data_IF_741041500039
#
_entry.id   IF_741041500039
#
_cell.length_a   1.000
_cell.length_b   1.000
_cell.length_c   1.000
_cell.angle_alpha   90.00
_cell.angle_beta   90.00
_cell.angle_gamma   90.00
#
_symmetry.space_group_name_H-M   'P 1'
#
loop_
_entity.id
_entity.type
_entity.pdbx_description
1 polymer ?
#
# COMPACT_ATOMS: atom_id res chain seq x y z
N UNK A 1 10.14 -0.18 -8.21
CA UNK A 1 10.71 -0.95 -6.81
C UNK A 1 11.84 -1.69 -7.05
N UNK A 2 13.08 -1.49 -6.17
CA UNK A 2 13.93 -1.91 -5.88
C UNK A 2 13.76 -2.79 -4.74
N UNK A 3 14.55 -3.98 -4.32
CA UNK A 3 14.37 -4.93 -3.18
C UNK A 3 15.29 -6.04 -3.36
N UNK A 4 16.54 -6.25 -2.19
CA UNK A 4 17.42 -7.40 -2.17
C UNK A 4 17.14 -8.13 -0.84
N UNK A 5 17.64 -9.04 -0.41
CA UNK A 5 17.39 -10.00 0.55
C UNK A 5 18.76 -9.50 1.38
N UNK A 6 19.11 -9.01 2.63
CA UNK A 6 20.16 -8.63 3.11
C UNK A 6 20.25 -9.31 4.77
N UNK A 7 21.45 -9.71 5.13
CA UNK A 7 22.16 -9.99 6.00
C UNK A 7 22.74 -9.30 6.96
N UNK A 8 22.67 -9.88 8.53
CA UNK A 8 23.62 -8.80 9.30
C UNK A 8 22.51 -7.28 9.54
N UNK A 9 21.01 -7.92 9.62
CA UNK A 9 20.19 -6.53 9.81
C UNK A 9 20.10 -6.68 11.45
N UNK A 10 19.76 -5.56 12.42
CA UNK A 10 19.30 -5.81 13.50
C UNK A 10 17.78 -6.45 13.89
N UNK A 11 18.02 -7.47 15.00
CA UNK A 11 16.57 -7.73 15.21
C UNK A 11 15.84 -6.35 16.16
N UNK A 12 14.48 -6.10 15.78
CA UNK A 12 13.85 -5.00 16.17
C UNK A 12 13.46 -4.86 17.68
N UNK A 13 13.26 -6.15 18.29
CA UNK A 13 13.32 -6.19 19.90
C UNK A 13 14.79 -7.41 20.37
N UNK A 14 15.62 -6.67 20.00
CA UNK A 14 16.92 -7.38 20.44
C UNK A 14 16.92 -6.31 21.93
N UNK A 15 18.12 -7.30 22.51
CA UNK A 15 18.30 -6.67 24.16
C UNK A 15 18.89 -5.13 24.30
N UNK A 16 19.50 -5.09 22.52
CA UNK A 16 20.51 -3.92 22.56
C UNK A 16 19.13 -2.60 22.91
N UNK A 17 18.14 -2.73 21.50
CA UNK A 17 17.29 -1.92 21.07
C UNK A 17 16.15 -1.58 22.08
N UNK A 18 15.81 -2.56 23.23
CA UNK A 18 14.90 -2.63 24.33
C UNK A 18 15.36 -1.81 25.29
N UNK A 19 16.85 -2.01 25.61
CA UNK A 19 17.58 -1.22 26.80
C UNK A 19 17.46 0.24 26.62
N UNK A 20 17.78 0.59 24.95
CA UNK A 20 17.98 2.13 23.98
C UNK A 20 16.49 2.64 24.31
N UNK A 21 15.66 2.09 24.07
CA UNK A 21 13.73 2.46 23.61
C UNK A 21 13.08 1.48 24.60
N UNK A 22 13.42 1.65 26.25
CA UNK A 22 12.04 0.75 26.85
C UNK A 22 10.71 1.47 26.83
N UNK A 23 10.52 2.39 26.37
CA UNK A 23 9.04 3.00 26.24
C UNK A 23 8.88 2.03 25.30
N UNK A 24 9.55 2.38 24.12
CA UNK A 24 8.89 2.04 23.11
C UNK A 24 8.58 0.20 22.93
N UNK A 25 9.75 -0.26 23.66
CA UNK A 25 9.81 -1.62 24.36
C UNK A 25 8.48 -2.29 24.83
N UNK A 26 8.58 -2.03 26.21
CA UNK A 26 7.34 -1.89 26.78
C UNK A 26 5.95 -1.88 26.34
N UNK A 27 5.67 -1.39 25.38
CA UNK A 27 4.51 -0.92 25.06
C UNK A 27 4.33 -1.86 23.66
N UNK A 28 4.80 -2.80 23.05
CA UNK A 28 4.56 -3.29 22.32
C UNK A 28 3.67 -4.55 22.71
N UNK A 29 2.84 -5.09 22.19
CA UNK A 29 2.07 -6.12 22.42
C UNK A 29 2.16 -7.30 21.94
N UNK A 30 2.78 -7.59 20.67
CA UNK A 30 3.80 -8.09 19.89
C UNK A 30 4.92 -8.22 19.52
N UNK A 31 6.06 -8.84 18.95
CA UNK A 31 7.27 -8.69 18.88
C UNK A 31 7.19 -8.19 17.36
N UNK A 32 7.89 -7.32 16.84
CA UNK A 32 8.11 -6.48 15.84
C UNK A 32 8.47 -7.28 14.54
N UNK A 33 9.15 -8.27 15.03
CA UNK A 33 10.36 -9.45 14.36
C UNK A 33 9.02 -10.28 13.78
N UNK A 34 8.38 -10.53 14.07
CA UNK A 34 7.08 -11.36 13.05
C UNK A 34 6.38 -10.77 12.42
N UNK A 35 6.66 -9.36 12.49
CA UNK A 35 5.24 -8.28 11.63
C UNK A 35 6.22 -8.20 9.87
N UNK A 36 5.42 -7.86 9.06
CA UNK A 36 5.65 -7.37 7.90
C UNK A 36 5.73 -5.88 8.19
N UNK A 37 7.23 -5.42 8.37
CA UNK A 37 7.41 -3.92 8.83
C UNK A 37 7.32 -2.78 7.75
N UNK A 38 7.05 -1.78 7.67
CA UNK A 38 6.86 -0.32 6.74
C UNK A 38 7.54 0.96 7.41
N UNK A 39 8.36 1.07 6.75
CA UNK A 39 8.51 2.65 6.58
C UNK A 39 7.75 3.43 5.60
N UNK A 40 7.40 4.48 5.54
CA UNK A 40 6.65 5.37 4.85
C UNK A 40 7.55 6.64 4.73
N UNK A 41 7.39 7.30 3.58
CA UNK A 41 7.47 9.02 3.68
C UNK A 41 6.84 9.41 2.48
N UNK A 42 7.01 10.67 2.05
CA UNK A 42 6.49 11.54 1.23
C UNK A 42 6.49 10.74 -0.27
N UNK A 43 6.02 9.80 -1.42
CA UNK A 43 6.12 9.28 -2.43
C UNK A 43 6.77 8.11 -2.69
N UNK A 44 6.73 7.78 -1.00
CA UNK A 44 8.19 6.10 -0.95
C UNK A 44 7.37 5.16 0.33
N UNK A 45 7.69 4.14 0.29
CA UNK A 45 7.59 3.52 1.39
C UNK A 45 8.70 1.59 1.24
N UNK A 46 8.97 1.66 2.41
CA UNK A 46 9.73 -0.21 2.45
C UNK A 46 8.94 -0.69 2.83
N UNK A 47 9.06 -1.66 2.61
CA UNK A 47 8.96 -3.42 3.44
C UNK A 47 10.16 -3.66 4.03
N UNK A 48 10.18 -4.46 5.06
CA UNK A 48 10.94 -5.01 5.77
C UNK A 48 10.36 -6.36 6.38
N UNK A 49 10.80 -7.68 5.82
CA UNK A 49 10.41 -8.57 6.29
C UNK A 49 11.42 -10.14 6.30
N UNK A 50 11.36 -10.16 7.88
CA UNK A 50 12.13 -10.85 8.56
C UNK A 50 11.91 -12.36 7.56
N UNK A 51 13.00 -13.17 7.17
CA UNK A 51 12.97 -14.72 6.65
C UNK A 51 13.48 -15.26 7.72
N UNK A 52 12.88 -16.82 7.47
CA UNK A 52 13.59 -18.01 7.73
C UNK A 52 15.13 -18.17 7.51
N UNK A 53 16.11 -18.09 8.64
CA UNK A 53 17.56 -18.23 8.49
C UNK A 53 18.27 -16.89 8.82
N UNK A 54 17.43 -16.02 9.51
CA UNK A 54 17.90 -14.94 9.52
C UNK A 54 18.08 -12.87 8.68
N UNK A 55 18.09 -13.75 7.69
CA UNK A 55 17.99 -12.78 6.26
C UNK A 55 16.64 -11.99 6.17
N UNK A 56 16.77 -10.81 6.02
CA UNK A 56 15.22 -10.01 5.96
C UNK A 56 15.42 -9.23 4.68
N UNK A 57 14.35 -9.97 3.89
CA UNK A 57 14.01 -9.06 2.45
C UNK A 57 13.92 -7.80 3.08
N UNK A 58 14.38 -6.69 2.41
CA UNK A 58 13.46 -5.56 2.40
C UNK A 58 13.74 -4.91 0.73
N UNK A 59 12.45 -3.80 0.55
CA UNK A 59 12.56 -3.13 -0.97
C UNK A 59 12.07 -1.89 -0.92
N UNK A 60 12.24 -0.92 -0.94
CA UNK A 60 11.44 0.44 -1.62
C UNK A 60 10.90 0.34 -2.47
N UNK A 61 9.37 0.83 -2.80
CA UNK A 61 8.38 1.26 -3.70
C UNK A 61 7.82 2.73 -3.72
N UNK A 62 8.29 3.18 -4.80
CA UNK A 62 8.08 4.61 -5.00
C UNK A 62 7.09 5.16 -6.38
N UNK A 63 6.45 5.91 -6.13
CA UNK A 63 6.03 7.22 -6.83
C UNK A 63 6.77 8.17 -7.40
N UNK A 64 7.31 7.65 -9.15
CA UNK A 64 8.20 8.05 -10.18
C UNK A 64 7.46 9.70 -10.37
N UNK A 65 6.52 10.14 -10.04
CA UNK A 65 5.86 11.67 -10.26
C UNK A 65 6.05 12.51 -9.12
N UNK A 66 6.92 12.31 -8.17
CA UNK A 66 6.69 13.10 -6.61
C UNK A 66 8.31 12.52 -5.86
N UNK A 67 8.70 11.47 -6.06
CA UNK A 67 9.57 11.00 -5.65
C UNK A 67 10.77 9.97 -6.34
N UNK A 68 12.63 10.73 -6.68
CA UNK A 68 12.96 9.89 -6.85
C UNK A 68 14.38 8.89 -5.92
N UNK A 69 14.54 7.86 -6.21
CA UNK A 69 15.65 6.90 -5.27
C UNK A 69 16.90 7.86 -5.98
N UNK A 70 17.47 7.95 -4.78
CA UNK A 70 18.80 9.08 -4.91
C UNK A 70 19.87 7.75 -5.47
N UNK A 71 20.73 9.06 -6.51
CA UNK A 71 21.55 7.98 -7.04
C UNK A 71 22.45 7.25 -6.43
N UNK A 72 23.53 5.95 -6.65
CA UNK A 72 24.81 5.30 -6.46
C UNK A 72 24.93 4.60 -7.35
N UNK A 73 26.46 4.37 -7.24
CA UNK A 73 26.88 3.23 -8.04
C UNK A 73 26.26 1.66 -7.99
N UNK A 74 25.41 1.46 -7.54
CA UNK A 74 24.34 -0.08 -7.69
C UNK A 74 23.21 -0.07 -7.04
N UNK A 75 22.36 -0.86 -7.40
CA UNK A 75 20.73 -0.61 -6.95
C UNK A 75 20.84 -0.76 -5.69
N UNK A 76 21.60 -1.91 -5.33
CA UNK A 76 21.81 -2.54 -3.93
C UNK A 76 22.17 -1.19 -2.87
N UNK A 77 23.05 -0.39 -3.35
CA UNK A 77 23.67 0.69 -2.41
C UNK A 77 22.93 1.41 -2.27
N UNK A 78 21.79 1.94 -3.29
CA UNK A 78 20.90 2.72 -3.47
C UNK A 78 19.76 2.76 -2.57
N UNK A 79 19.05 0.98 -2.76
CA UNK A 79 18.26 0.50 -1.73
C UNK A 79 18.97 0.84 -0.30
N UNK A 80 20.41 -0.01 0.08
CA UNK A 80 20.52 0.73 1.45
C UNK A 80 20.73 1.72 1.95
N UNK A 81 21.53 2.53 1.04
CA UNK A 81 21.31 3.74 1.44
C UNK A 81 19.76 4.76 1.60
N UNK A 82 18.98 4.69 0.79
CA UNK A 82 18.06 4.70 1.30
C UNK A 82 17.33 4.10 2.22
N UNK A 83 17.63 3.02 2.95
CA UNK A 83 16.92 2.32 3.99
C UNK A 83 17.50 2.90 5.30
N UNK A 84 18.71 3.01 4.73
CA UNK A 84 18.97 3.89 6.69
C UNK A 84 19.15 5.61 6.67
N UNK A 85 18.69 5.49 5.70
CA UNK A 85 18.19 7.24 5.64
C UNK A 85 16.82 7.53 6.44
N UNK A 86 16.44 6.50 6.59
CA UNK A 86 15.29 6.71 7.81
C UNK A 86 16.17 6.33 9.30
N UNK A 87 15.58 7.08 10.58
CA UNK A 87 15.86 6.71 11.53
C UNK A 87 15.72 5.68 12.19
N UNK A 88 14.88 4.61 11.56
CA UNK A 88 14.77 3.38 12.26
C UNK A 88 15.29 2.27 11.12
N UNK A 89 15.35 2.88 10.04
CA UNK A 89 16.47 1.78 9.00
C UNK A 89 17.97 1.76 9.26
N UNK A 90 18.31 3.23 9.64
CA UNK A 90 20.12 3.38 10.22
C UNK A 90 20.26 2.74 11.11
N UNK A 91 19.35 2.32 12.67
CA UNK A 91 19.19 1.87 13.55
C UNK A 91 19.22 0.12 13.11
N UNK A 92 18.62 -0.26 12.46
CA UNK A 92 18.78 -1.85 12.21
C UNK A 92 19.43 -2.57 10.84
N UNK A 93 19.52 -1.65 9.95
CA UNK A 93 20.57 -1.77 8.84
C UNK A 93 21.94 -1.32 8.18
N UNK A 94 22.13 -0.74 9.50
CA UNK A 94 23.65 0.56 9.83
C UNK A 94 24.49 -0.84 8.99
N UNK A 95 24.67 -1.52 9.93
CA UNK A 95 25.68 -2.67 9.19
C UNK A 95 25.29 -3.59 8.16
N UNK A 96 23.91 -3.84 7.88
CA UNK A 96 23.86 -4.98 7.10
C UNK A 96 24.06 -4.92 5.62
N UNK A 97 23.83 -6.05 4.99
CA UNK A 97 24.66 -6.28 3.79
C UNK A 97 23.82 -6.73 2.65
N UNK A 98 23.30 -5.70 1.88
CA UNK A 98 22.52 -6.76 0.58
C UNK A 98 23.61 -8.09 0.11
N UNK A 99 22.59 -9.54 0.26
CA UNK A 99 23.59 -10.46 -0.62
C UNK A 99 23.63 -9.91 -2.06
N UNK A 100 25.28 -10.24 -2.38
CA UNK A 100 25.56 -10.54 -3.19
C UNK A 100 24.67 -11.45 -4.68
N UNK A 101 24.30 -10.30 -5.82
CA UNK A 101 23.60 -10.98 -6.87
C UNK A 101 22.07 -11.23 -6.47
N UNK A 102 21.84 -10.77 -5.34
CA UNK A 102 20.13 -10.80 -4.94
C UNK A 102 19.26 -9.50 -5.04
N UNK A 103 19.61 -8.44 -5.81
CA UNK A 103 19.08 -7.25 -5.70
C UNK A 103 18.60 -7.30 -6.97
N UNK A 104 17.16 -6.64 -7.10
CA UNK A 104 15.99 -6.63 -8.39
C UNK A 104 15.58 -5.60 -8.00
N UNK A 105 15.11 -5.01 -9.21
CA UNK A 105 14.02 -3.95 -9.70
C UNK A 105 13.00 -3.97 -10.98
N UNK A 106 12.20 -3.38 -10.09
CA UNK A 106 10.79 -3.59 -11.13
C UNK A 106 10.18 -1.97 -11.77
N UNK A 107 9.79 -1.56 -12.44
CA UNK A 107 9.49 -0.12 -13.02
C UNK A 107 7.80 -0.49 -13.45
N UNK A 108 7.57 0.46 -13.67
CA UNK A 108 6.14 0.59 -13.67
C UNK A 108 4.94 -0.79 -13.49
N UNK A 109 5.01 -1.16 -11.87
CA UNK A 109 4.40 -2.05 -11.04
C UNK A 109 2.82 -2.41 -12.01
N UNK A 110 2.03 -1.65 -11.80
CA UNK A 110 0.96 -1.83 -12.08
C UNK A 110 0.42 -1.87 -13.51
N UNK A 111 -0.37 -3.44 -14.02
CA UNK A 111 -0.78 -3.66 -15.00
C UNK A 111 -2.04 -4.17 -15.04
N UNK A 112 -2.59 -4.60 -15.84
CA UNK A 112 -4.10 -5.72 -15.99
C UNK A 112 -3.90 -5.61 -17.57
N UNK A 113 -4.86 -7.25 -17.51
CA UNK A 113 -5.42 -7.59 -18.45
C UNK A 113 -6.85 -7.57 -18.77
N UNK A 114 -7.13 -6.73 -20.21
CA UNK A 114 -8.02 -6.37 -20.82
C UNK A 114 -9.39 -7.62 -20.81
N UNK A 115 -8.46 -8.98 -21.10
CA UNK A 115 -9.52 -9.98 -21.44
C UNK A 115 -8.67 -11.11 -20.52
N UNK A 116 -9.24 -11.97 -19.93
CA UNK A 116 -8.48 -12.81 -18.36
C UNK A 116 -9.12 -14.59 -18.93
N UNK A 117 -9.63 -14.84 -19.75
CA UNK A 117 -10.16 -16.05 -20.30
C UNK A 117 -10.44 -15.71 -21.67
N UNK A 118 -10.33 -17.23 -22.08
CA UNK A 118 -10.94 -17.40 -23.59
C UNK A 118 -11.11 -18.97 -24.04
N UNK A 119 -11.53 -19.48 -25.09
CA UNK A 119 -11.32 -20.68 -25.54
C UNK A 119 -10.24 -21.29 -25.33
N UNK A 120 -10.23 -22.40 -24.79
CA UNK A 120 -8.81 -23.54 -24.07
C UNK A 120 -8.02 -22.45 -23.42
N UNK A 121 -8.46 -21.82 -22.48
CA UNK A 121 -7.08 -20.78 -21.38
C UNK A 121 -7.75 -20.14 -20.70
N UNK A 122 -7.67 -19.69 -19.52
CA UNK A 122 -7.95 -18.76 -18.65
C UNK A 122 -6.52 -18.28 -17.56
N UNK A 123 -6.59 -17.00 -17.34
CA UNK A 123 -5.46 -16.39 -16.49
C UNK A 123 -5.71 -16.31 -14.97
N UNK A 124 -4.66 -16.55 -14.23
CA UNK A 124 -4.89 -16.62 -12.65
C UNK A 124 -3.84 -15.67 -11.64
N UNK A 125 -3.80 -14.91 -10.73
CA UNK A 125 -2.93 -14.60 -9.89
C UNK A 125 -2.37 -13.51 -10.75
N UNK A 126 -0.82 -13.31 -10.73
CA UNK A 126 0.06 -12.27 -11.13
C UNK A 126 -0.47 -12.18 -13.18
N UNK A 127 -0.59 -13.41 -14.12
CA UNK A 127 -0.82 -13.45 -15.14
C UNK A 127 -2.17 -12.33 -15.49
N UNK A 128 -2.91 -12.24 -14.57
CA UNK A 128 -3.80 -11.15 -14.51
C UNK A 128 -3.67 -9.90 -14.83
N UNK A 129 -3.56 -9.77 -13.50
CA UNK A 129 -2.99 -8.04 -12.78
C UNK A 129 -1.86 -8.21 -11.90
N UNK A 130 -1.38 -6.99 -11.75
CA UNK A 130 -0.88 -6.78 -10.23
C UNK A 130 -0.96 -4.88 -9.97
N UNK A 131 -0.68 -4.55 -8.91
CA UNK A 131 -1.22 -2.91 -8.48
C UNK A 131 0.22 -2.82 -7.92
N UNK A 132 0.49 -3.18 -6.78
CA UNK A 132 1.16 -3.01 -5.18
C UNK A 132 1.35 -3.22 -4.33
N UNK A 133 2.55 -3.71 -3.87
CA UNK A 133 2.89 -4.88 -2.68
C UNK A 133 2.21 -4.43 -1.18
N UNK A 134 1.46 -3.06 -1.65
CA UNK A 134 1.16 -2.15 -0.34
C UNK A 134 0.01 -3.13 0.49
N UNK A 135 -0.07 -3.64 1.58
CA UNK A 135 -1.31 -4.42 1.73
C UNK A 135 -1.15 -5.92 0.77
N UNK A 136 -0.24 -6.37 0.04
CA UNK A 136 -0.22 -7.40 -0.11
C UNK A 136 -1.46 -7.78 -1.05
N UNK A 137 -2.05 -7.72 -1.77
CA UNK A 137 -3.39 -7.86 -2.39
C UNK A 137 -3.07 -8.69 -3.40
N UNK A 138 -1.82 -9.17 -4.05
CA UNK A 138 -1.66 -10.33 -5.10
C UNK A 138 -2.22 -11.57 -4.49
N UNK A 139 -1.98 -11.77 -3.13
CA UNK A 139 -2.26 -13.29 -2.67
C UNK A 139 -3.98 -13.61 -2.70
N UNK A 140 -4.26 -12.17 -2.37
CA UNK A 140 -6.04 -12.13 -2.51
C UNK A 140 -6.26 -12.51 -3.74
N UNK A 141 -5.90 -11.49 -4.86
CA UNK A 141 -6.08 -11.48 -6.39
C UNK A 141 -5.60 -13.39 -6.41
N UNK A 142 -4.42 -13.70 -6.16
CA UNK A 142 -4.38 -14.96 -6.71
C UNK A 142 -5.14 -15.67 -5.96
N UNK A 143 -6.05 -15.89 -4.73
CA UNK A 143 -6.42 -16.66 -4.30
C UNK A 143 -8.36 -16.99 -5.16
N UNK A 144 -8.90 -16.01 -5.23
CA UNK A 144 -9.91 -15.46 -5.78
C UNK A 144 -9.92 -16.09 -7.21
N UNK A 145 -8.78 -15.61 -7.98
CA UNK A 145 -8.29 -15.96 -9.84
C UNK A 145 -8.60 -17.54 -9.62
N UNK A 146 -7.62 -18.28 -8.80
CA UNK A 146 -7.48 -19.26 -8.88
C UNK A 146 -8.52 -20.29 -8.57
N UNK A 147 -9.35 -20.12 -7.49
CA UNK A 147 -10.46 -20.82 -6.86
C UNK A 147 -11.47 -20.60 -8.09
N UNK A 148 -11.76 -19.21 -8.68
CA UNK A 148 -12.43 -19.72 -10.02
C UNK A 148 -12.65 -20.11 -10.86
N UNK A 149 -11.32 -20.26 -11.40
CA UNK A 149 -10.93 -20.48 -12.30
C UNK A 149 -10.93 -22.46 -12.35
N UNK A 150 -10.62 -22.71 -10.87
CA UNK A 150 -10.59 -24.61 -10.63
C UNK A 150 -11.81 -24.22 -10.62
N UNK A 151 -13.07 -23.50 -10.17
CA UNK A 151 -14.56 -24.10 -10.22
C UNK A 151 -14.94 -24.73 -11.56
N UNK A 152 -14.74 -22.95 -12.44
CA UNK A 152 -15.19 -23.03 -14.02
C UNK A 152 -14.21 -24.94 -14.76
N UNK A 153 -13.47 -24.97 -14.26
CA UNK A 153 -12.86 -25.83 -15.12
C UNK A 153 -13.39 -27.49 -14.78
N UNK A 154 -13.80 -27.63 -13.14
CA UNK A 154 -14.32 -28.67 -12.59
C UNK A 154 -15.94 -28.85 -13.10
N UNK A 155 -16.55 -27.68 -13.68
CA UNK A 155 -17.98 -27.98 -14.63
C UNK A 155 -17.89 -28.21 -15.54
N UNK A 156 -16.72 -27.53 -16.18
CA UNK A 156 -16.47 -27.90 -17.63
C UNK A 156 -15.87 -29.09 -18.14
N UNK A 157 -15.26 -29.58 -17.27
CA UNK A 157 -15.15 -31.17 -17.22
C UNK A 157 -16.19 -32.24 -17.13
N UNK A 158 -16.93 -31.78 -16.21
CA UNK A 158 -18.12 -32.39 -15.86
C UNK A 158 -19.18 -32.42 -16.99
N UNK A 159 -18.74 -31.73 -18.01
CA UNK A 159 -19.78 -31.80 -19.45
C UNK A 159 -20.91 -30.34 -18.87
N UNK A 160 -20.66 -29.22 -18.06
CA UNK A 160 -21.44 -28.53 -18.29
C UNK A 160 -21.50 -27.46 -18.99
N UNK A 161 -22.49 -26.40 -19.27
CA UNK A 161 -22.06 -25.88 -19.83
C UNK A 161 -21.63 -24.35 -19.24
N UNK A 162 -20.44 -23.97 -19.73
CA UNK A 162 -19.98 -22.78 -18.05
C UNK A 162 -19.27 -21.72 -19.02
N UNK A 163 -20.05 -21.05 -20.50
CA UNK A 163 -20.23 -19.58 -21.17
C UNK A 163 -20.63 -18.55 -20.15
N UNK A 164 -21.67 -18.60 -19.26
CA UNK A 164 -21.78 -17.56 -18.67
C UNK A 164 -20.38 -17.37 -17.25
N UNK A 165 -19.92 -18.54 -16.82
CA UNK A 165 -18.52 -18.35 -15.99
C UNK A 165 -17.85 -17.50 -16.46
N UNK A 166 -17.44 -17.76 -17.78
CA UNK A 166 -16.21 -17.31 -18.84
C UNK A 166 -16.34 -15.74 -19.38
N UNK A 167 -17.90 -15.56 -19.01
CA UNK A 167 -18.69 -13.81 -19.32
C UNK A 167 -18.43 -13.11 -17.99
N UNK A 168 -18.96 -14.08 -17.23
CA UNK A 168 -18.69 -13.19 -16.19
C UNK A 168 -17.41 -13.16 -15.84
N UNK A 169 -16.23 -14.18 -15.38
CA UNK A 169 -14.92 -13.56 -15.32
C UNK A 169 -14.45 -12.44 -16.35
N UNK A 170 -14.03 -12.77 -17.85
CA UNK A 170 -13.99 -11.33 -18.36
C UNK A 170 -14.44 -10.05 -18.43
N UNK A 171 -16.08 -9.87 -17.86
CA UNK A 171 -16.60 -8.58 -17.71
C UNK A 171 -16.28 -8.08 -15.94
N UNK A 172 -16.35 -9.12 -15.02
CA UNK A 172 -16.09 -8.72 -13.50
C UNK A 172 -14.86 -8.46 -13.14
N UNK A 173 -13.83 -8.95 -13.81
CA UNK A 173 -12.46 -9.01 -13.47
C UNK A 173 -11.99 -7.61 -13.57
N UNK A 174 -11.95 -7.05 -14.70
CA UNK A 174 -11.34 -5.56 -15.50
C UNK A 174 -12.15 -4.41 -14.01
N UNK A 175 -13.35 -5.08 -14.01
CA UNK A 175 -13.70 -4.13 -12.92
C UNK A 175 -13.44 -4.08 -11.39
N UNK A 176 -13.13 -5.54 -10.63
CA UNK A 176 -12.51 -5.66 -9.82
C UNK A 176 -11.28 -4.97 -9.67
N UNK A 177 -10.34 -5.04 -10.33
CA UNK A 177 -8.88 -4.57 -10.43
C UNK A 177 -9.07 -3.06 -10.23
N UNK A 178 -10.12 -2.14 -11.64
CA UNK A 178 -9.98 -1.46 -11.67
C UNK A 178 -10.63 -0.40 -10.24
N UNK A 179 -11.42 -1.19 -9.87
CA UNK A 179 -12.18 -0.30 -8.92
C UNK A 179 -11.01 -0.66 -7.22
N UNK A 180 -10.41 -1.75 -7.27
CA UNK A 180 -9.35 -2.01 -6.21
C UNK A 180 -8.00 -0.71 -6.44
N UNK A 181 -7.79 -0.77 -7.88
CA UNK A 181 -6.74 0.31 -7.74
C UNK A 181 -7.22 1.68 -7.66
N UNK A 182 -8.56 2.30 -7.89
CA UNK A 182 -8.67 3.54 -7.95
C UNK A 182 -9.44 3.84 -6.69
N UNK A 183 -9.65 2.91 -5.67
CA UNK A 183 -10.36 2.86 -4.39
C UNK A 183 -9.22 3.66 -3.57
N UNK A 184 -8.79 2.47 -3.56
CA UNK A 184 -6.89 1.77 -2.33
C UNK A 184 -6.01 2.65 -2.89
N UNK A 185 -5.02 2.30 -3.82
CA UNK A 185 -4.15 2.94 -4.62
C UNK A 185 -3.43 3.74 -5.26
N UNK A 186 -4.62 4.74 -5.92
CA UNK A 186 -4.25 5.81 -6.88
C UNK A 186 -4.09 6.81 -6.36
N UNK A 187 -3.51 7.46 -6.33
CA UNK A 187 -2.19 8.51 -5.79
C UNK A 187 -2.16 8.96 -3.82
N UNK A 188 -2.23 7.07 -3.51
CA UNK A 188 -1.78 7.15 -2.26
C UNK A 188 -0.30 7.49 -1.89
N UNK A 189 0.51 7.86 -2.60
CA UNK A 189 1.62 8.06 -2.47
C UNK A 189 1.85 9.38 -1.90
N UNK A 190 1.08 10.12 -2.27
CA UNK A 190 1.30 11.45 -1.97
C UNK A 190 0.70 11.88 -0.17
N UNK A 191 0.05 10.75 0.58
CA UNK A 191 -0.05 11.04 1.56
C UNK A 191 0.23 9.94 3.02
N UNK A 192 0.79 9.12 1.95
CA UNK A 192 1.56 7.98 2.93
C UNK A 192 2.41 8.31 4.26
N UNK A 193 3.43 8.85 3.57
CA UNK A 193 4.52 9.76 4.69
C UNK A 193 3.81 10.32 5.51
N UNK A 194 2.11 11.13 5.82
CA UNK A 194 1.45 11.66 6.53
C UNK A 194 0.87 10.93 7.69
N UNK A 195 1.74 10.83 9.21
CA UNK A 195 1.13 10.20 9.98
C UNK A 195 -0.34 9.96 10.18
N UNK A 196 -1.15 11.55 10.58
CA UNK A 196 -2.32 11.06 10.21
C UNK A 196 -3.20 10.84 9.38
N UNK A 197 -3.03 11.03 7.92
CA UNK A 197 -3.59 10.95 6.96
C UNK A 197 -3.55 9.19 6.64
N UNK A 198 -2.70 8.53 6.97
CA UNK A 198 -2.19 7.03 6.90
C UNK A 198 -2.84 6.26 7.53
N UNK A 199 -2.80 6.93 9.44
CA UNK A 199 -3.63 6.35 10.44
C UNK A 199 -5.32 6.26 9.69
N UNK A 200 -5.87 7.18 9.11
CA UNK A 200 -7.06 7.33 8.97
C UNK A 200 -7.17 6.81 7.59
N UNK A 201 -6.29 6.19 6.77
CA UNK A 201 -6.45 5.91 5.31
C UNK A 201 -6.53 4.03 5.97
N UNK A 202 -5.31 3.89 6.90
CA UNK A 202 -5.08 2.40 7.28
C UNK A 202 -6.46 1.58 7.99
N UNK A 203 -6.69 2.35 9.02
CA UNK A 203 -8.20 2.13 9.55
C UNK A 203 -9.58 2.07 8.91
N UNK A 204 -9.80 3.13 7.66
CA UNK A 204 -10.74 2.81 6.87
C UNK A 204 -10.81 2.00 5.86
N UNK A 205 -9.71 1.60 5.30
CA UNK A 205 -8.94 0.28 4.28
C UNK A 205 -9.12 -1.07 5.05
N UNK A 206 -8.61 -1.01 5.98
CA UNK A 206 -8.15 -2.54 6.56
C UNK A 206 -9.53 -2.88 7.34
N UNK A 207 -10.19 -1.81 7.92
CA UNK A 207 -12.17 -2.35 8.13
C UNK A 207 -12.69 -2.20 7.12
N UNK A 208 -13.00 -1.99 5.87
CA UNK A 208 -13.48 -2.21 4.81
C UNK A 208 -12.93 -3.43 3.97
N UNK A 209 -12.01 -3.48 4.13
CA UNK A 209 -11.45 -5.11 3.41
C UNK A 209 -11.94 -6.08 4.65
N UNK A 210 -11.83 -6.28 5.86
CA UNK A 210 -12.12 -7.02 7.05
C UNK A 210 -14.09 -7.29 6.87
N UNK A 211 -14.67 -6.18 6.83
CA UNK A 211 -16.22 -6.40 6.76
C UNK A 211 -16.20 -6.68 4.85
N UNK A 212 -15.67 -6.20 4.39
CA UNK A 212 -16.57 -6.84 2.80
C UNK A 212 -15.45 -8.08 2.32
N UNK A 213 -14.55 -8.43 2.26
CA UNK A 213 -14.38 -9.61 2.22
C UNK A 213 -13.48 -10.87 3.14
N UNK A 214 -12.82 -10.56 4.29
CA UNK A 214 -12.28 -11.26 5.33
C UNK A 214 -13.55 -11.98 6.12
N UNK A 215 -14.90 -11.35 6.34
CA UNK A 215 -15.86 -11.81 6.97
C UNK A 215 -16.66 -12.86 5.90
N UNK A 216 -16.82 -12.21 4.80
CA UNK A 216 -17.49 -13.09 3.96
C UNK A 216 -16.60 -14.54 3.27
N UNK A 217 -15.55 -14.46 3.05
CA UNK A 217 -14.52 -15.36 3.15
C UNK A 217 -14.61 -16.26 4.71
N UNK A 218 -14.39 -16.42 5.50
CA UNK A 218 -14.91 -16.89 7.17
C UNK A 218 -16.09 -17.36 6.90
N UNK A 219 -16.62 -17.07 6.62
CA UNK A 219 -18.47 -17.66 6.77
C UNK A 219 -18.62 -18.97 5.82
N UNK A 220 -18.43 -18.78 4.88
CA UNK A 220 -18.77 -19.51 3.31
C UNK A 220 -17.73 -19.12 2.40
N UNK A 221 -16.31 -19.73 2.50
CA UNK A 221 -15.12 -19.80 1.32
C UNK A 221 -16.05 -20.25 0.08
N UNK A 222 -16.41 -21.09 -0.22
CA UNK A 222 -17.08 -21.70 -1.64
C UNK A 222 -17.55 -20.75 -1.85
N UNK A 223 -18.99 -19.49 -1.65
CA UNK A 223 -19.30 -18.93 -1.82
C UNK A 223 -18.35 -17.16 -2.04
N UNK A 224 -17.86 -17.19 -1.43
CA UNK A 224 -17.03 -15.74 -1.38
C UNK A 224 -16.31 -15.88 -2.63
N UNK A 225 -15.16 -17.18 -2.69
CA UNK A 225 -14.21 -16.97 -3.47
C UNK A 225 -14.52 -17.11 -4.65
N UNK A 226 -15.79 -17.89 -4.98
CA UNK A 226 -16.51 -17.97 -6.53
C UNK A 226 -16.72 -16.42 -7.06
N UNK A 227 -16.97 -15.39 -6.53
CA UNK A 227 -17.36 -14.09 -6.65
C UNK A 227 -16.16 -13.20 -6.56
N UNK A 228 -16.17 -12.52 -7.29
CA UNK A 228 -14.96 -11.30 -7.45
C UNK A 228 -15.65 -10.50 -6.51
N UNK A 229 -14.63 -9.40 -5.95
CA UNK A 229 -15.00 -8.46 -5.15
C UNK A 229 -15.01 -7.12 -6.21
N UNK A 230 -15.73 -6.44 -5.32
CA UNK A 230 -16.32 -4.87 -5.94
C UNK A 230 -17.61 -5.21 -7.06
N UNK A 231 -18.67 -6.66 -6.89
CA UNK A 231 -19.28 -6.83 -7.73
C UNK A 231 -20.53 -6.20 -7.55
N UNK A 232 -21.76 -5.91 -8.47
CA UNK A 232 -22.75 -5.72 -7.94
C UNK A 232 -23.05 -3.79 -7.71
N UNK A 233 -24.04 -3.80 -6.81
CA UNK A 233 -24.41 -2.45 -6.32
C UNK A 233 -24.01 -2.40 -5.10
N UNK A 234 -23.55 -3.40 -4.21
CA UNK A 234 -22.94 -2.92 -2.90
C UNK A 234 -21.20 -2.36 -3.01
N UNK A 235 -20.25 -3.47 -4.11
CA UNK A 235 -19.09 -3.03 -4.92
C UNK A 235 -18.87 -1.79 -5.16
N UNK A 236 -19.87 -1.28 -5.95
CA UNK A 236 -20.28 0.37 -6.32
C UNK A 236 -20.20 1.09 -5.02
N UNK A 237 -20.82 0.91 -4.06
CA UNK A 237 -21.18 1.63 -3.22
C UNK A 237 -20.06 1.78 -2.13
N UNK A 238 -19.79 0.64 -2.22
CA UNK A 238 -18.33 0.58 -1.09
C UNK A 238 -16.85 1.60 -1.83
N UNK A 239 -17.03 1.49 -3.13
CA UNK A 239 -15.98 1.78 -4.24
C UNK A 239 -15.99 2.74 -3.90
N UNK A 240 -17.11 3.78 -4.36
CA UNK A 240 -17.43 5.16 -4.30
C UNK A 240 -17.10 5.86 -2.85
N UNK A 241 -17.35 4.97 -1.71
CA UNK A 241 -17.10 5.54 -0.32
C UNK A 241 -15.59 6.01 -0.83
N UNK A 242 -14.77 4.70 -0.91
CA UNK A 242 -13.48 4.22 -0.24
C UNK A 242 -12.83 5.46 -1.49
N UNK A 243 -13.37 5.95 -2.36
CA UNK A 243 -12.67 6.84 -3.52
C UNK A 243 -13.04 7.95 -3.03
N UNK A 244 -14.19 8.67 -2.44
CA UNK A 244 -14.00 9.58 -1.70
C UNK A 244 -12.85 10.18 -0.67
N UNK A 245 -13.01 9.48 0.43
CA UNK A 245 -12.07 9.52 1.18
C UNK A 245 -10.42 9.44 0.98
N UNK A 246 -10.45 8.64 0.25
CA UNK A 246 -8.66 8.71 -0.39
C UNK A 246 -8.75 10.36 -1.07
N UNK A 247 -9.33 10.40 -2.21
CA UNK A 247 -9.20 11.65 -2.73
C UNK A 247 -9.00 13.09 -2.03
N UNK A 248 -9.73 13.06 -1.16
CA UNK A 248 -9.64 13.76 0.51
C UNK A 248 -8.46 13.70 0.89
N UNK A 249 -7.74 12.83 1.35
CA UNK A 249 -6.61 12.41 1.76
C UNK A 249 -5.49 13.06 1.07
N UNK A 250 -5.56 12.59 -0.16
CA UNK A 250 -4.55 13.26 -1.22
C UNK A 250 -4.73 14.34 -1.42
N UNK A 251 -6.01 15.61 -1.43
CA UNK A 251 -5.93 16.61 -1.59
C UNK A 251 -5.37 17.34 -0.07
N UNK A 252 -5.67 16.89 0.98
CA UNK A 252 -4.96 17.60 2.29
C UNK A 252 -3.68 17.25 2.30
N UNK A 253 -2.83 16.05 1.67
CA UNK A 253 -1.78 15.70 1.61
C UNK A 253 -0.72 17.09 0.31
N UNK A 254 -1.29 17.04 -0.72
CA UNK A 254 -1.19 17.86 -1.96
C UNK A 254 -1.35 19.38 -1.40
N UNK A 255 -1.86 20.05 -0.30
CA UNK A 255 -2.17 20.93 0.70
C UNK A 255 -1.06 21.62 1.36
N UNK A 256 -0.76 20.77 1.87
CA UNK A 256 0.37 20.76 3.09
C UNK A 256 1.84 20.54 1.98
N UNK A 257 1.74 19.68 1.19
CA UNK A 257 3.34 20.06 0.42
C UNK A 257 3.52 20.79 -0.31
N UNK A 258 2.44 21.68 -1.02
CA UNK A 258 2.13 23.31 -1.64
C UNK A 258 2.61 24.29 -0.21
N UNK A 259 2.35 24.16 1.04
CA UNK A 259 2.63 25.40 1.54
C UNK A 259 3.99 24.51 2.58
N UNK A 260 4.54 23.85 2.29
CA UNK A 260 6.08 23.49 2.88
C UNK A 260 5.77 22.65 4.18
N UNK A 261 4.72 22.13 4.17
CA UNK A 261 4.07 21.29 5.73
C UNK A 261 3.64 20.32 5.92
N UNK A 262 4.73 19.18 5.44
CA UNK A 262 4.99 17.31 5.08
C UNK A 262 5.44 17.64 6.34
N UNK A 263 5.25 16.48 6.94
CA UNK A 263 5.32 15.60 8.26
C UNK A 263 5.18 16.48 9.57
N UNK A 264 4.88 17.67 9.37
CA UNK A 264 4.70 18.81 10.38
C UNK A 264 4.37 18.17 11.59
N UNK A 265 3.29 17.16 11.55
CA UNK A 265 2.64 16.47 12.72
C UNK A 265 2.87 15.02 12.93
N UNK A 266 4.01 14.54 11.88
CA UNK A 266 4.55 12.80 12.31
C UNK A 266 5.01 12.80 13.45
N UNK A 267 6.20 13.91 14.05
CA UNK A 267 6.96 14.18 15.41
C UNK A 267 5.97 13.48 16.72
N UNK A 268 6.68 12.36 17.55
CA UNK A 268 5.50 12.14 18.73
C UNK A 268 4.12 11.66 18.39
N UNK A 269 3.98 11.46 17.27
CA UNK A 269 2.82 10.30 16.55
C UNK A 269 2.75 9.23 17.01
N UNK A 270 1.74 8.94 17.58
CA UNK A 270 1.66 7.04 17.76
C UNK A 270 0.23 6.09 18.37
N UNK A 271 0.22 5.56 17.50
CA UNK A 271 -1.14 4.86 17.37
C UNK A 271 -0.69 3.41 17.67
N UNK A 272 -1.60 2.23 18.37
CA UNK A 272 -1.49 1.43 18.64
C UNK A 272 -3.46 1.06 18.91
N UNK A 273 -3.45 -0.47 17.64
CA UNK A 273 -4.75 -0.70 17.69
C UNK A 273 -5.21 -2.05 18.19
N UNK A 274 -5.69 -1.90 18.54
CA UNK A 274 -6.54 -3.60 19.15
C UNK A 274 -6.37 -4.79 18.04
N UNK A 275 -6.11 -4.26 16.99
CA UNK A 275 -6.24 -5.66 15.23
C UNK A 275 -7.34 -5.19 14.75
N UNK A 276 -7.43 -6.06 13.59
CA UNK A 276 -8.50 -6.18 12.82
C UNK A 276 -9.43 -7.44 12.98
N UNK A 277 -10.52 -7.68 14.03
CA UNK A 277 -11.14 -9.09 14.19
C UNK A 277 -12.33 -8.62 13.26
N UNK A 278 -12.75 -9.91 12.19
CA UNK A 278 -14.16 -9.77 11.37
C UNK A 278 -15.26 -9.55 12.46
N UNK A 279 -15.30 -9.02 13.70
CA UNK A 279 -16.45 -8.59 13.85
C UNK A 279 -17.12 -7.11 14.60
N UNK A 280 -17.95 -6.62 15.54
CA UNK A 280 -18.55 -5.65 16.00
C UNK A 280 -17.35 -4.38 16.42
N UNK A 281 -16.48 -5.36 16.73
CA UNK A 281 -15.15 -4.43 17.41
C UNK A 281 -14.66 -3.42 15.96
N UNK A 282 -15.05 -3.63 14.50
CA UNK A 282 -14.21 -2.89 13.34
C UNK A 282 -15.06 -1.59 13.30
N UNK A 283 -16.39 -0.99 14.23
CA UNK A 283 -17.04 0.04 14.28
C UNK A 283 -16.44 0.71 15.13
N UNK A 284 -14.71 0.41 16.09
CA UNK A 284 -14.45 1.20 16.73
C UNK A 284 -12.97 1.60 15.51
N UNK A 285 -12.77 1.00 14.89
CA UNK A 285 -11.35 1.48 13.94
C UNK A 285 -12.06 2.06 13.03
N UNK A 286 -13.39 2.15 12.47
CA UNK A 286 -14.00 2.83 11.41
C UNK A 286 -14.39 4.62 11.89
N UNK A 287 -14.83 4.27 12.98
CA UNK A 287 -15.29 5.56 13.83
C UNK A 287 -14.01 6.42 14.56
N UNK A 288 -12.45 5.82 14.45
CA UNK A 288 -11.38 6.12 14.73
C UNK A 288 -10.50 6.54 13.56
N UNK A 289 -11.01 5.90 12.33
CA UNK A 289 -10.27 6.40 10.81
C UNK A 289 -11.48 7.76 10.72
N UNK A 290 -12.31 7.98 10.72
CA UNK A 290 -13.48 9.13 10.36
C UNK A 290 -12.67 9.98 11.45
N UNK A 291 -12.98 9.72 12.78
CA UNK A 291 -12.24 11.23 13.23
C UNK A 291 -10.93 11.47 12.88
N UNK A 292 -9.88 10.80 12.58
CA UNK A 292 -8.66 10.84 11.87
C UNK A 292 -8.70 11.81 11.10
N UNK A 293 -9.80 11.23 10.04
CA UNK A 293 -9.92 11.98 8.66
C UNK A 293 -10.84 13.08 8.94
N UNK A 294 -11.93 13.23 9.56
CA UNK A 294 -12.36 15.00 9.75
C UNK A 294 -11.69 16.18 10.87
N UNK A 295 -10.77 15.54 11.64
CA UNK A 295 -9.39 16.25 12.18
C UNK A 295 -8.35 16.85 11.84
N UNK A 296 -8.11 16.42 10.29
CA UNK A 296 -7.11 16.62 8.94
C UNK A 296 -8.00 17.78 8.15
N UNK A 297 -8.85 17.14 7.92
CA UNK A 297 -10.30 18.46 7.31
C UNK A 297 -9.97 19.93 7.98
N UNK A 298 -10.65 19.79 9.38
CA UNK A 298 -10.53 20.65 9.74
C UNK A 298 -9.54 21.40 10.21
N UNK A 299 -8.14 20.60 10.66
CA UNK A 299 -6.99 21.38 10.52
C UNK A 299 -6.50 22.06 8.92
N UNK A 300 -6.79 21.43 7.82
CA UNK A 300 -6.61 22.28 6.67
C UNK A 300 -7.63 23.25 6.19
N UNK A 301 -8.92 23.54 6.75
CA UNK A 301 -9.27 24.74 6.54
C UNK A 301 -8.87 25.77 7.22
N UNK A 302 -8.43 25.60 9.13
CA UNK A 302 -7.38 26.66 9.65
C UNK A 302 -5.91 26.83 8.94
N UNK A 303 -5.59 26.23 7.95
CA UNK A 303 -4.11 26.62 7.50
C UNK A 303 -4.99 27.62 5.87
N UNK A 304 -6.14 27.44 5.14
CA UNK A 304 -6.80 27.68 4.12
C UNK A 304 -6.74 29.27 4.80
N UNK A 305 -7.47 29.64 5.59
CA UNK A 305 -7.90 30.96 6.49
C UNK A 305 -6.90 32.00 6.16
N UNK A 306 -5.36 31.38 7.20
CA UNK A 306 -4.16 32.15 7.09
C UNK A 306 -3.26 32.36 5.81
N UNK A 307 -3.42 31.40 5.09
CA UNK A 307 -2.82 31.32 3.55
C UNK A 307 -3.75 32.74 3.12
N UNK A 308 -5.45 33.14 3.27
CA UNK A 308 -5.84 34.45 3.10
C UNK A 308 -5.19 35.42 3.29
N UNK A 309 -4.79 35.24 4.64
CA UNK A 309 -4.51 36.31 5.32
C UNK A 309 -2.76 36.99 4.78
N UNK A 310 -2.11 36.05 4.60
CA UNK A 310 -0.81 36.54 4.09
C UNK A 310 -0.58 36.72 2.50
N UNK A 311 -0.44 38.16 2.29
CA UNK A 311 -0.35 38.58 0.83
C UNK A 311 0.60 37.81 -0.02
N UNK A 312 0.20 37.38 -1.11
CA UNK A 312 1.96 36.76 -2.11
C UNK A 312 2.77 37.35 -1.57
N UNK A 313 3.93 36.55 -1.00
CA UNK A 313 5.23 36.71 -1.43
C UNK A 313 5.85 36.48 -3.18
N UNK A 314 6.20 36.82 -3.17
CA UNK A 314 6.83 36.80 -5.07
C UNK A 314 7.30 35.51 -5.24
N UNK A 315 6.96 34.83 -6.37
CA UNK A 315 6.86 33.32 -6.48
C UNK A 315 8.68 33.54 -6.88
N UNK A 316 9.11 32.20 -6.25
CA UNK A 316 10.53 31.47 -7.06
C UNK A 316 10.17 30.80 -8.04
N UNK A 317 10.83 31.32 -9.08
CA UNK A 317 10.60 31.03 -10.33
C UNK A 317 10.67 29.22 -10.16
N UNK A 318 9.61 28.26 -10.42
CA UNK A 318 10.11 27.07 -11.65
C UNK A 318 10.76 27.13 -12.43
N UNK A 319 11.63 26.35 -12.69
CA UNK A 319 12.15 25.90 -14.29
C UNK A 319 11.22 25.30 -15.12
N UNK A 320 10.75 25.92 -16.36
CA UNK A 320 9.98 25.27 -16.83
C UNK A 320 10.47 24.11 -18.00
N UNK A 321 9.65 23.30 -18.55
CA UNK A 321 9.39 22.33 -19.25
C UNK A 321 10.72 21.83 -20.63
N UNK A 322 11.22 23.47 -20.48
CA UNK A 322 11.58 23.49 -22.29
C UNK A 322 13.46 23.17 -21.89
N UNK A 323 14.37 22.24 -21.22
CA UNK A 323 15.20 21.62 -21.31
C UNK A 323 15.08 20.30 -21.48
N UNK A 324 14.13 19.22 -21.66
CA UNK A 324 14.40 17.95 -21.70
C UNK A 324 13.65 17.72 -23.23
N UNK A 325 14.76 18.36 -23.99
CA UNK A 325 15.35 17.25 -25.42
C UNK A 325 16.57 17.19 -26.07
N UNK A 326 17.11 16.25 -26.16
CA UNK A 326 18.60 16.23 -26.82
C UNK A 326 18.83 15.73 -26.51
N UNK A 327 19.18 13.83 -26.38
CA UNK A 327 19.95 12.84 -26.39
C UNK A 327 19.85 11.40 -26.45
N UNK A 328 19.56 11.26 -27.90
CA UNK A 328 19.32 9.42 -28.36
C UNK A 328 20.00 10.29 -29.69
N UNK A 329 20.97 9.04 -29.91
CA UNK A 329 20.91 7.58 -30.19
C UNK A 329 21.10 6.27 -29.08
#
# INVERSE_FOLDING_TARGET
AVWARFTGVKEWDSYEWREKFPEMANACRTSREWATNHLMGYGWWCWIIPLRGGDVSAGIVYDSRIFDLPAGATLAQRLHHHLISHPVGHAIFGQAQAIEGDVHAFSALPYWSEKVCGDGWAAVGDATSFIDPLYSPGLDFCSFTSYYVANLLARSLAGENVSALLDYYNAQYPVTYRRWFESLYQDKYFYMGEADLMSAALLLDVAGYYIGLVRPVYRDPECAFARLPFEGRPGRVAASMMKLYRRRLVTLAKNRAAAGRLGEVNSGWRELYDGFVPDFRLRKQIAQGLRRWWSAEWKNLAMSSRRAHSAPAPCAVIPSEAQRSRGTP
#
